data_IF_607780191745
#
_entry.id   IF_607780191745
#
_cell.length_a   1.000
_cell.length_b   1.000
_cell.length_c   1.000
_cell.angle_alpha   90.00
_cell.angle_beta   90.00
_cell.angle_gamma   90.00
#
_symmetry.space_group_name_H-M   'P 1'
#
loop_
_entity.id
_entity.type
_entity.pdbx_description
1 polymer ?
#
# COMPACT_ATOMS: atom_id res chain seq x y z
N UNK A 1 -21.79 -25.10 3.38
CA UNK A 1 -21.52 -24.45 1.98
C UNK A 1 -21.09 -23.16 1.86
N UNK A 2 -20.13 -22.50 3.23
CA UNK A 2 -19.74 -21.50 3.18
C UNK A 2 -18.56 -21.22 2.49
N UNK A 3 -17.97 -21.80 2.26
CA UNK A 3 -16.21 -21.95 2.22
C UNK A 3 -15.91 -21.71 0.70
N UNK A 4 -16.54 -21.72 -0.22
CA UNK A 4 -16.53 -21.73 -1.66
C UNK A 4 -16.85 -20.06 -2.26
N UNK A 5 -17.57 -19.34 -1.14
CA UNK A 5 -17.82 -18.17 -1.76
C UNK A 5 -16.99 -17.20 -0.72
N UNK A 6 -16.18 -17.39 -0.13
CA UNK A 6 -15.15 -16.75 0.93
C UNK A 6 -14.01 -16.67 -0.06
N UNK A 7 -13.19 -17.81 -0.68
CA UNK A 7 -12.55 -17.91 -1.41
C UNK A 7 -12.60 -17.60 -2.47
N UNK A 8 -13.50 -17.39 -3.61
CA UNK A 8 -13.75 -16.49 -4.61
C UNK A 8 -13.78 -15.41 -4.53
N UNK A 9 -13.86 -14.68 -3.15
CA UNK A 9 -13.86 -13.05 -2.84
C UNK A 9 -12.67 -12.49 -2.62
N UNK A 10 -11.44 -13.67 -1.99
CA UNK A 10 -10.13 -13.17 -1.58
C UNK A 10 -9.52 -13.28 -2.96
N UNK A 11 -9.70 -14.01 -3.91
CA UNK A 11 -9.40 -14.07 -5.37
C UNK A 11 -9.74 -12.87 -6.02
N UNK A 12 -10.91 -12.73 -6.30
CA UNK A 12 -11.09 -11.42 -6.78
C UNK A 12 -10.60 -10.02 -5.98
N UNK A 13 -10.48 -9.96 -4.64
CA UNK A 13 -9.77 -8.58 -4.25
C UNK A 13 -8.73 -9.10 -4.45
N UNK A 14 -7.60 -9.97 -4.60
CA UNK A 14 -6.16 -9.93 -5.37
C UNK A 14 -5.99 -9.54 -6.26
N UNK A 15 -6.76 -9.72 -7.54
CA UNK A 15 -7.10 -9.09 -8.77
C UNK A 15 -7.31 -8.00 -9.18
N UNK A 16 -7.83 -7.91 -7.88
CA UNK A 16 -8.32 -6.18 -8.34
C UNK A 16 -6.96 -5.48 -7.50
N UNK A 17 -6.47 -5.65 -6.55
CA UNK A 17 -5.38 -5.49 -5.57
C UNK A 17 -3.91 -5.14 -6.92
N UNK A 18 -3.92 -6.11 -7.64
CA UNK A 18 -3.19 -6.15 -8.79
C UNK A 18 -3.12 -5.27 -9.70
N UNK A 19 -4.41 -4.83 -10.00
CA UNK A 19 -4.57 -4.25 -11.40
C UNK A 19 -4.86 -2.62 -10.53
N UNK A 20 -5.21 -2.54 -9.49
CA UNK A 20 -4.66 -1.09 -9.04
C UNK A 20 -3.29 -0.73 -8.98
N UNK A 21 -2.24 -1.37 -8.56
CA UNK A 21 -1.23 -1.59 -8.24
C UNK A 21 -0.79 -1.14 -9.64
N UNK A 22 -1.05 -2.04 -10.65
CA UNK A 22 -0.57 -1.60 -12.24
C UNK A 22 -0.92 -0.39 -12.56
N UNK A 23 -2.06 0.21 -12.56
CA UNK A 23 -2.79 1.32 -12.31
C UNK A 23 -1.91 2.45 -11.99
N UNK A 24 -1.31 2.47 -10.61
CA UNK A 24 -0.27 3.30 -10.00
C UNK A 24 0.95 3.40 -10.71
N UNK A 25 1.39 2.06 -11.23
CA UNK A 25 2.18 2.18 -11.72
C UNK A 25 2.42 2.90 -13.43
N UNK A 26 1.58 2.90 -14.02
CA UNK A 26 0.96 2.99 -15.37
C UNK A 26 0.63 4.86 -15.05
N UNK A 27 0.20 5.30 -14.30
CA UNK A 27 -0.25 6.94 -13.64
C UNK A 27 1.54 7.50 -13.53
N UNK A 28 1.97 6.50 -12.32
CA UNK A 28 3.55 7.32 -12.38
C UNK A 28 4.28 7.22 -13.57
N UNK A 29 4.24 6.38 -14.57
CA UNK A 29 4.96 6.47 -16.02
C UNK A 29 4.81 7.39 -16.72
N UNK A 30 3.43 7.47 -17.20
CA UNK A 30 2.40 8.53 -17.66
C UNK A 30 2.78 9.99 -16.94
N UNK A 31 2.83 10.05 -15.92
CA UNK A 31 3.62 10.99 -14.90
C UNK A 31 5.16 11.45 -15.26
N UNK A 32 6.04 10.63 -15.80
CA UNK A 32 7.70 10.95 -15.88
C UNK A 32 7.10 11.29 -17.34
N UNK A 33 6.70 10.92 -18.49
CA UNK A 33 6.66 11.68 -19.26
C UNK A 33 5.65 13.34 -19.67
N UNK A 34 5.02 13.20 -18.81
CA UNK A 34 3.44 14.03 -19.18
C UNK A 34 3.32 14.72 -17.82
N UNK A 35 3.97 15.70 -16.98
CA UNK A 35 3.27 16.09 -15.59
C UNK A 35 1.70 16.66 -15.66
N UNK A 36 0.71 16.02 -14.72
CA UNK A 36 -0.40 16.04 -14.31
C UNK A 36 -0.87 17.59 -14.67
N UNK A 37 -2.27 17.88 -15.22
CA UNK A 37 -2.77 18.89 -15.71
C UNK A 37 -2.75 19.67 -14.13
N UNK A 38 -2.80 19.44 -13.04
CA UNK A 38 -2.65 20.04 -11.73
C UNK A 38 -1.10 20.69 -11.43
N UNK A 39 -0.27 20.17 -11.60
CA UNK A 39 0.97 20.57 -12.03
C UNK A 39 0.98 21.82 -12.82
N UNK A 40 0.63 21.42 -14.15
CA UNK A 40 0.91 22.54 -15.10
C UNK A 40 -0.19 23.39 -14.69
N UNK A 41 -1.51 23.53 -14.37
CA UNK A 41 -1.82 24.86 -13.65
C UNK A 41 -1.16 25.70 -12.53
N UNK A 42 -0.81 25.03 -11.83
CA UNK A 42 -0.05 25.32 -10.50
C UNK A 42 0.93 26.17 -11.34
N UNK A 43 1.96 25.72 -12.42
CA UNK A 43 2.55 26.17 -12.54
C UNK A 43 2.33 27.80 -13.57
N UNK A 44 1.63 27.47 -14.03
CA UNK A 44 1.20 28.63 -14.97
C UNK A 44 0.78 30.09 -14.05
N UNK A 45 0.08 29.47 -12.17
CA UNK A 45 -0.17 30.81 -11.73
C UNK A 45 0.78 31.22 -11.12
N UNK A 46 2.39 30.58 -10.93
CA UNK A 46 3.35 30.48 -10.79
C UNK A 46 4.18 31.47 -11.21
N UNK A 47 4.13 31.11 -12.46
CA UNK A 47 5.77 31.54 -13.30
C UNK A 47 5.11 33.40 -13.91
N UNK A 48 4.48 33.72 -13.81
CA UNK A 48 4.09 35.50 -13.73
C UNK A 48 5.14 35.55 -12.72
N UNK A 49 5.24 35.35 -11.51
CA UNK A 49 5.92 35.95 -10.11
C UNK A 49 7.03 35.46 -10.42
N UNK A 50 7.60 34.32 -11.00
CA UNK A 50 8.90 33.63 -11.34
C UNK A 50 9.62 34.39 -12.11
N UNK A 51 9.56 34.73 -13.68
CA UNK A 51 9.20 36.04 -14.19
C UNK A 51 9.76 37.43 -13.55
N UNK A 52 8.74 38.06 -13.02
CA UNK A 52 8.97 38.98 -12.46
C UNK A 52 10.28 39.17 -11.48
N UNK A 53 10.87 38.18 -10.64
CA UNK A 53 11.42 38.05 -9.71
C UNK A 53 12.81 37.75 -10.34
N UNK A 54 12.60 37.49 -11.52
CA UNK A 54 14.19 37.30 -11.98
C UNK A 54 14.59 38.77 -13.08
N UNK A 55 13.06 39.36 -13.45
CA UNK A 55 14.02 40.91 -14.11
C UNK A 55 14.05 41.76 -12.78
N UNK A 56 13.81 41.36 -11.25
CA UNK A 56 13.51 42.34 -10.03
C UNK A 56 15.57 41.77 -9.95
N UNK A 57 15.63 40.67 -10.13
CA UNK A 57 17.06 40.27 -9.65
C UNK A 57 18.15 40.57 -10.82
N UNK A 58 18.12 40.64 -11.98
CA UNK A 58 18.84 40.65 -12.86
C UNK A 58 18.52 42.30 -13.26
N UNK A 59 17.91 43.26 -12.81
CA UNK A 59 17.94 45.03 -12.50
C UNK A 59 19.02 45.60 -12.01
N UNK A 60 19.37 47.23 -12.87
CA UNK A 60 20.12 47.88 -12.01
C UNK A 60 19.76 48.13 -10.54
N UNK A 61 20.16 48.83 -10.00
CA UNK A 61 19.82 49.11 -8.72
C UNK A 61 19.01 50.19 -8.85
N UNK A 62 18.59 51.10 -9.89
CA UNK A 62 17.77 52.42 -10.37
C UNK A 62 16.14 51.65 -10.57
N UNK A 63 16.25 50.40 -11.20
CA UNK A 63 15.28 49.67 -11.59
C UNK A 63 14.48 48.83 -10.52
N UNK A 64 15.72 48.08 -9.93
CA UNK A 64 15.33 47.19 -9.01
C UNK A 64 14.08 47.24 -7.79
N UNK A 65 13.92 48.40 -7.31
CA UNK A 65 12.21 48.77 -6.17
C UNK A 65 11.51 48.80 -6.82
N UNK A 66 11.65 49.72 -8.10
CA UNK A 66 10.27 49.68 -8.73
C UNK A 66 9.81 47.81 -9.32
N UNK A 67 10.62 46.84 -9.62
CA UNK A 67 10.11 46.02 -10.55
C UNK A 67 10.11 44.90 -8.99
N UNK A 68 10.58 45.32 -8.20
CA UNK A 68 10.21 44.13 -6.88
C UNK A 68 8.97 44.73 -5.93
N UNK A 69 8.50 46.22 -6.36
CA UNK A 69 6.95 46.28 -5.53
C UNK A 69 6.08 45.61 -7.11
N UNK A 70 5.90 45.78 -8.22
CA UNK A 70 5.77 45.11 -9.43
C UNK A 70 5.35 43.48 -8.89
N UNK A 71 6.30 42.87 -8.38
CA UNK A 71 6.81 41.27 -8.12
C UNK A 71 5.89 40.96 -6.95
N UNK A 72 5.78 41.87 -6.10
CA UNK A 72 5.03 42.05 -4.90
C UNK A 72 3.38 41.95 -5.27
N UNK A 73 3.10 42.78 -6.20
CA UNK A 73 1.61 43.19 -6.60
C UNK A 73 1.03 41.90 -7.14
N UNK A 74 1.85 41.44 -8.27
CA UNK A 74 1.64 40.01 -8.91
C UNK A 74 1.83 38.58 -7.80
N UNK A 75 2.68 38.82 -7.23
CA UNK A 75 2.75 37.86 -5.83
C UNK A 75 1.32 37.85 -5.09
N UNK A 76 0.38 38.49 -4.88
CA UNK A 76 -0.43 38.60 -3.94
C UNK A 76 -1.58 38.46 -4.66
N UNK A 77 -1.98 39.05 -6.23
CA UNK A 77 -2.72 38.26 -6.93
C UNK A 77 -2.72 37.20 -7.08
N UNK A 78 -1.41 36.25 -7.41
CA UNK A 78 -1.87 34.58 -8.09
C UNK A 78 -1.65 34.15 -6.78
N UNK A 79 -0.75 34.65 -5.07
CA UNK A 79 -0.99 33.86 -4.15
C UNK A 79 -2.55 33.57 -3.96
N UNK A 80 -3.96 34.60 -4.63
CA UNK A 80 -5.23 34.52 -4.01
C UNK A 80 -5.64 33.39 -5.11
N UNK A 81 -5.31 33.49 -6.52
CA UNK A 81 -5.53 32.48 -6.99
C UNK A 81 -5.07 31.07 -6.97
N UNK A 82 -4.07 30.74 -6.39
CA UNK A 82 -2.98 29.24 -6.25
C UNK A 82 -3.93 28.88 -5.51
N UNK A 83 -4.51 29.67 -4.14
CA UNK A 83 -5.56 28.91 -3.19
C UNK A 83 -6.74 28.67 -3.38
N UNK A 84 -7.45 29.22 -4.85
CA UNK A 84 -8.35 28.73 -5.39
C UNK A 84 -8.56 27.49 -6.28
N UNK A 85 -7.11 27.07 -6.84
CA UNK A 85 -6.78 26.35 -7.41
C UNK A 85 -5.89 25.48 -6.82
N UNK A 86 -5.67 25.08 -6.36
CA UNK A 86 -5.31 24.48 -5.04
C UNK A 86 -5.29 24.13 -4.08
N UNK A 87 -6.34 24.18 -3.48
CA UNK A 87 -6.62 24.38 -1.38
C UNK A 87 -6.41 23.34 -0.90
N UNK A 88 -5.05 22.42 -1.54
CA UNK A 88 -4.44 20.99 -0.97
C UNK A 88 -3.39 21.45 -1.09
N UNK A 89 -2.43 22.66 -1.13
CA UNK A 89 -1.43 23.27 -0.56
C UNK A 89 -1.70 24.32 0.61
N UNK A 90 -0.32 23.35 2.02
CA UNK A 90 -0.14 24.55 2.98
C UNK A 90 0.28 25.71 2.76
N UNK A 91 0.97 26.47 2.03
CA UNK A 91 1.24 27.35 1.96
C UNK A 91 1.12 27.96 0.76
N UNK A 92 -0.04 28.81 0.17
CA UNK A 92 -0.27 29.60 -1.14
C UNK A 92 0.33 30.75 -1.28
N UNK A 93 1.24 31.16 -0.25
CA UNK A 93 1.72 32.77 -0.21
C UNK A 93 2.92 32.27 -1.39
N UNK A 94 3.00 33.10 -2.57
CA UNK A 94 4.04 32.93 -3.62
C UNK A 94 4.88 34.41 -2.79
N UNK A 95 6.40 34.03 -2.63
CA UNK A 95 7.48 34.36 -1.99
C UNK A 95 7.76 35.55 -4.01
N UNK A 96 8.61 36.70 -3.35
CA UNK A 96 8.85 37.12 -4.19
C UNK A 96 10.16 37.30 -4.56
N UNK A 97 10.89 37.13 -3.85
CA UNK A 97 12.52 36.51 -4.34
C UNK A 97 13.00 35.35 -5.11
N UNK A 98 13.35 35.98 -6.35
CA UNK A 98 13.34 34.37 -7.04
C UNK A 98 13.64 33.08 -6.57
N UNK A 99 15.12 33.64 -5.57
CA UNK A 99 15.63 31.84 -4.90
C UNK A 99 14.36 31.14 -4.20
N UNK A 100 13.67 31.81 -3.80
CA UNK A 100 12.74 31.74 -3.04
C UNK A 100 11.30 31.03 -3.78
N UNK A 101 11.00 31.35 -4.91
CA UNK A 101 9.83 31.19 -5.71
C UNK A 101 10.79 29.81 -6.72
N UNK A 102 12.06 29.50 -6.26
CA UNK A 102 12.31 28.51 -7.27
C UNK A 102 11.76 27.40 -5.94
N UNK A 103 12.14 27.60 -4.99
CA UNK A 103 12.09 26.62 -4.14
C UNK A 103 10.49 26.17 -4.00
N UNK A 104 9.74 27.62 -3.56
CA UNK A 104 8.28 27.40 -3.46
C UNK A 104 7.81 26.15 -5.04
N UNK A 105 8.46 26.41 -6.10
CA UNK A 105 7.47 25.92 -7.39
C UNK A 105 7.78 24.05 -7.12
N UNK A 106 9.18 24.41 -6.42
CA UNK A 106 9.52 22.79 -6.43
C UNK A 106 8.79 21.96 -5.37
N UNK A 107 8.60 22.78 -4.40
CA UNK A 107 7.86 22.10 -2.99
C UNK A 107 6.24 22.07 -3.40
N UNK A 108 5.48 23.06 -4.65
CA UNK A 108 4.18 22.93 -4.70
C UNK A 108 4.29 21.93 -6.04
N UNK A 109 5.16 21.80 -6.86
CA UNK A 109 5.08 20.69 -7.24
C UNK A 109 5.01 19.37 -7.05
N UNK A 110 5.80 19.19 -5.93
CA UNK A 110 5.91 17.57 -5.03
C UNK A 110 4.52 17.63 -4.82
N UNK A 111 4.18 18.63 -3.54
CA UNK A 111 3.34 18.52 -3.02
C UNK A 111 1.82 18.12 -3.82
N UNK A 112 1.76 18.44 -4.81
CA UNK A 112 0.60 18.45 -6.13
C UNK A 112 0.91 17.03 -6.29
N UNK A 113 2.04 16.73 -6.88
CA UNK A 113 2.20 15.38 -7.46
C UNK A 113 2.04 14.11 -5.83
N UNK A 114 2.03 14.39 -5.02
CA UNK A 114 1.36 13.84 -4.30
C UNK A 114 0.28 13.38 -3.83
N UNK A 115 -0.73 14.86 -4.17
CA UNK A 115 -1.76 14.97 -4.23
C UNK A 115 -2.73 14.22 -5.14
N UNK A 116 -2.18 14.31 -6.17
CA UNK A 116 -2.54 13.32 -7.78
C UNK A 116 -2.51 11.97 -7.15
N UNK A 117 -1.03 11.41 -6.53
CA UNK A 117 -1.18 9.99 -6.11
C UNK A 117 -2.24 9.76 -5.23
N UNK A 118 -2.59 10.54 -4.14
CA UNK A 118 -2.80 9.86 -2.97
C UNK A 118 -4.07 8.50 -3.32
N UNK A 119 -5.27 9.23 -4.15
CA UNK A 119 -6.75 8.38 -4.75
C UNK A 119 -5.95 6.90 -4.49
N UNK A 120 -5.16 6.58 -5.42
CA UNK A 120 -4.36 5.58 -5.81
C UNK A 120 -3.50 4.81 -4.84
N UNK A 121 -3.15 5.12 -3.94
CA UNK A 121 -2.48 4.81 -2.41
C UNK A 121 -3.52 4.68 -1.87
N UNK A 122 -4.96 5.39 -1.59
CA UNK A 122 -5.70 5.10 -0.54
C UNK A 122 -6.26 4.00 -1.24
N UNK A 123 -6.25 3.72 -2.69
CA UNK A 123 -7.24 2.59 -3.11
C UNK A 123 -6.64 1.02 -2.95
N UNK A 124 -5.21 1.38 -2.98
CA UNK A 124 -4.42 0.05 -2.72
C UNK A 124 -4.75 -0.40 -1.34
N UNK A 125 -4.35 0.56 -0.39
CA UNK A 125 -4.48 0.40 1.16
C UNK A 125 -5.75 -0.23 1.43
N UNK A 126 -6.98 0.41 1.47
CA UNK A 126 -7.85 -0.45 1.29
C UNK A 126 -8.27 -1.58 0.84
N UNK A 127 -8.19 -2.06 -0.74
CA UNK A 127 -7.99 -3.18 -0.69
C UNK A 127 -7.13 -4.33 -0.32
N UNK A 128 -5.95 -4.43 0.63
CA UNK A 128 -5.01 -4.79 1.01
C UNK A 128 -5.95 -5.33 2.45
N UNK A 129 -6.32 -4.09 3.41
CA UNK A 129 -6.89 -4.13 4.24
C UNK A 129 -8.58 -5.30 4.31
N UNK A 130 -9.08 -5.12 3.23
CA UNK A 130 -10.24 -6.18 2.88
C UNK A 130 -10.02 -7.23 2.84
N UNK A 131 -8.61 -7.10 1.50
CA UNK A 131 -8.36 -9.11 1.31
C UNK A 131 -7.57 -9.47 2.69
N UNK A 132 -6.83 -8.85 3.45
CA UNK A 132 -6.91 -9.73 4.93
C UNK A 132 -7.74 -10.04 5.60
N UNK A 133 -8.58 -9.17 5.99
CA UNK A 133 -10.12 -9.74 6.17
C UNK A 133 -10.97 -10.70 6.06
N UNK A 134 -10.83 -10.79 4.47
CA UNK A 134 -11.54 -11.80 4.06
C UNK A 134 -10.23 -13.67 4.10
N UNK A 135 -8.99 -12.91 3.93
CA UNK A 135 -8.52 -14.14 4.37
C UNK A 135 -8.62 -14.93 5.79
N UNK A 136 -8.85 -14.15 6.44
CA UNK A 136 -9.01 -14.05 8.33
C UNK A 136 -10.64 -15.03 8.65
N UNK A 137 -11.23 -14.30 7.65
CA UNK A 137 -12.41 -15.18 7.54
C UNK A 137 -12.78 -16.66 7.24
N UNK A 138 -11.77 -16.69 5.68
CA UNK A 138 -11.58 -18.44 5.15
C UNK A 138 -11.00 -18.87 5.87
N UNK A 139 -9.86 -18.25 6.96
CA UNK A 139 -9.19 -19.30 8.35
C UNK A 139 -10.00 -19.58 9.31
N UNK A 140 -10.48 -18.88 9.61
CA UNK A 140 -12.16 -19.51 10.33
C UNK A 140 -13.11 -20.06 10.29
N UNK A 141 -13.37 -20.03 9.03
CA UNK A 141 -14.54 -20.91 8.57
C UNK A 141 -13.53 -22.47 8.44
N UNK A 142 -12.91 -22.89 8.09
CA UNK A 142 -11.77 -23.81 8.12
C UNK A 142 -11.73 -23.79 9.40
N UNK A 143 -11.55 -23.81 10.34
CA UNK A 143 -11.20 -24.09 11.82
C UNK A 143 -12.64 -24.20 12.54
N UNK A 144 -14.02 -24.13 12.50
CA UNK A 144 -15.08 -24.08 12.76
C UNK A 144 -15.88 -25.38 11.95
N UNK A 145 -14.97 -25.68 10.64
CA UNK A 145 -15.34 -26.81 10.26
C UNK A 145 -14.37 -28.42 10.62
N UNK A 146 -13.58 -28.06 11.25
CA UNK A 146 -13.14 -28.93 11.81
C UNK A 146 -13.23 -29.13 13.19
N UNK A 147 -14.26 -28.04 13.96
CA UNK A 147 -14.49 -29.18 15.25
C UNK A 147 -15.17 -30.34 14.75
N UNK A 148 -14.53 -31.39 15.40
CA UNK A 148 -15.29 -32.52 15.42
C UNK A 148 -16.77 -32.83 16.16
N UNK A 149 -17.78 -32.62 15.91
CA UNK A 149 -18.80 -32.73 16.61
C UNK A 149 -18.79 -33.65 18.35
N UNK A 150 -18.78 -32.55 19.12
CA UNK A 150 -18.91 -33.34 20.20
C UNK A 150 -19.48 -34.36 20.91
N UNK A 151 -19.39 -35.44 20.17
CA UNK A 151 -20.84 -36.60 20.88
C UNK A 151 -20.40 -37.19 21.99
N UNK A 152 -20.69 -36.92 23.17
CA UNK A 152 -20.01 -38.02 24.15
C UNK A 152 -20.45 -39.14 24.13
N UNK A 153 -19.29 -39.92 23.90
CA UNK A 153 -19.63 -41.30 23.97
C UNK A 153 -19.85 -41.56 25.34
N UNK A 154 -21.30 -42.15 25.60
CA UNK A 154 -21.79 -43.03 26.74
C UNK A 154 -21.52 -44.14 26.07
N UNK A 155 -20.23 -44.69 26.59
CA UNK A 155 -20.55 -45.76 27.80
C UNK A 155 -18.89 -46.34 28.28
N UNK A 156 -18.54 -46.28 29.00
CA UNK A 156 -17.45 -46.55 29.91
C UNK A 156 -16.72 -48.48 29.52
N UNK A 157 -17.55 -49.07 29.11
CA UNK A 157 -17.65 -50.41 28.63
C UNK A 157 -16.59 -51.10 27.98
N UNK A 158 -16.37 -49.91 26.68
CA UNK A 158 -15.83 -50.37 25.27
C UNK A 158 -14.73 -50.11 25.21
N UNK A 159 -13.48 -49.57 26.80
CA UNK A 159 -12.40 -49.33 26.80
C UNK A 159 -11.68 -50.13 26.64
N UNK A 160 -12.00 -51.52 27.45
CA UNK A 160 -11.31 -52.35 28.28
C UNK A 160 -11.38 -53.23 26.97
N UNK A 161 -11.72 -53.45 25.92
CA UNK A 161 -12.23 -54.16 24.76
C UNK A 161 -11.21 -53.46 23.71
N UNK A 162 -10.89 -52.49 23.32
CA UNK A 162 -10.01 -51.13 22.88
C UNK A 162 -8.62 -51.79 23.15
N UNK A 163 -8.07 -51.59 24.04
CA UNK A 163 -6.77 -51.79 25.09
C UNK A 163 -6.07 -53.06 24.58
N UNK A 164 -6.69 -54.21 24.62
CA UNK A 164 -6.50 -56.19 24.71
C UNK A 164 -6.13 -55.93 23.10
N UNK A 165 -6.77 -55.53 22.84
CA UNK A 165 -6.50 -55.95 21.00
C UNK A 165 -5.69 -55.23 20.35
N UNK A 166 -4.89 -54.21 21.25
CA UNK A 166 -3.71 -53.67 20.40
C UNK A 166 -2.09 -54.31 20.95
N UNK A 167 -2.41 -54.81 21.86
CA UNK A 167 -1.34 -55.28 22.62
C UNK A 167 -0.95 -56.97 21.78
N UNK A 168 -2.11 -57.60 22.12
CA UNK A 168 -1.71 -58.80 20.96
C UNK A 168 -1.02 -58.58 19.81
N UNK A 169 -1.81 -57.95 18.94
CA UNK A 169 -1.22 -57.72 17.68
C UNK A 169 0.69 -57.16 17.85
N UNK A 170 1.28 -56.43 18.88
CA UNK A 170 2.24 -56.25 18.63
C UNK A 170 3.42 -57.43 18.99
N UNK A 171 2.66 -58.87 19.79
CA UNK A 171 3.72 -59.61 20.15
C UNK A 171 3.82 -60.61 19.13
N UNK A 172 2.68 -60.49 18.18
CA UNK A 172 2.93 -61.47 17.31
C UNK A 172 3.90 -60.85 15.76
N UNK A 173 4.49 -59.70 15.81
CA UNK A 173 5.39 -59.31 14.62
C UNK A 173 6.67 -59.59 15.04
N UNK A 174 6.53 -60.00 16.50
CA UNK A 174 8.81 -59.79 17.13
C UNK A 174 9.01 -61.12 16.47
N UNK A 175 8.41 -62.57 16.34
CA UNK A 175 8.51 -63.56 16.43
C UNK A 175 8.85 -64.21 15.21
N UNK A 176 8.72 -63.34 14.01
CA UNK A 176 8.85 -63.74 12.39
C UNK A 176 9.75 -62.76 11.97
N UNK A 177 11.20 -63.36 11.95
CA UNK A 177 12.31 -62.49 10.95
C UNK A 177 13.19 -63.72 11.42
N UNK A 178 13.69 -64.53 10.47
CA UNK A 178 15.07 -65.52 10.39
C UNK A 178 16.35 -65.36 9.86
N UNK A 179 16.84 -64.38 10.73
CA UNK A 179 18.43 -63.86 10.24
C UNK A 179 19.36 -63.33 11.19
N UNK A 180 19.81 -64.71 12.08
CA UNK A 180 20.91 -64.41 13.08
C UNK A 180 21.44 -64.37 11.87
N UNK A 181 22.46 -63.58 11.80
CA UNK A 181 24.12 -63.50 11.29
C UNK A 181 24.70 -63.24 12.98
N UNK A 182 25.17 -63.83 13.64
CA UNK A 182 26.28 -63.93 14.92
C UNK A 182 27.56 -63.07 14.55
N UNK A 183 27.81 -62.79 15.69
CA UNK A 183 28.74 -61.39 15.58
C UNK A 183 30.07 -62.18 15.53
N UNK A 184 31.10 -61.29 14.52
CA UNK A 184 32.59 -61.18 14.37
C UNK A 184 32.96 -60.11 15.36
N UNK A 185 33.57 -60.38 16.82
CA UNK A 185 33.71 -59.51 17.61
C UNK A 185 35.38 -59.83 17.08
N UNK A 186 36.39 -58.51 16.99
CA UNK A 186 37.86 -58.48 17.99
C UNK A 186 38.21 -57.27 17.09
N UNK A 187 38.73 -56.85 18.08
CA UNK A 187 39.87 -55.76 18.56
C UNK A 187 40.72 -55.18 17.16
#
# INVERSE_FOLDING_TARGET
>A
MGSSSAWLISKILAAQLSNAKRNLETVRERMREMPPDEVRQVREIIRPVHDKALDAENANLFTRGRLRRAAEKTAVERSALLKQAAPWLEDTRIPVTYGEVNTFSANADKTTMVHVLMPYERRIAELETRLAKAKESEAGNVRRGTEPEHNPVKNRKDFKAAFNVTLNKNLEKANTDPERKTPQTRR
#
